data_IF_965132205256
#
_entry.id   IF_965132205256
#
_cell.length_a   1.000
_cell.length_b   1.000
_cell.length_c   1.000
_cell.angle_alpha   90.00
_cell.angle_beta   90.00
_cell.angle_gamma   90.00
#
_symmetry.space_group_name_H-M   'P 1'
#
loop_
_entity.id
_entity.type
_entity.pdbx_description
1 polymer ?
#
# COMPACT_ATOMS: atom_id res chain seq x y z
N UNK A 1 25.14 33.42 -11.50
CA UNK A 1 25.39 32.04 -10.96
C UNK A 1 23.97 31.41 -11.57
N UNK A 2 24.19 30.40 -12.79
CA UNK A 2 22.90 29.96 -13.50
C UNK A 2 22.91 28.97 -11.53
N UNK A 3 21.58 29.21 -11.42
CA UNK A 3 21.21 27.73 -10.54
C UNK A 3 20.95 26.97 -11.36
N UNK A 4 21.56 25.52 -11.37
CA UNK A 4 20.88 24.19 -11.96
C UNK A 4 19.51 23.99 -11.28
N UNK A 5 18.19 24.17 -12.38
CA UNK A 5 16.88 24.04 -11.35
C UNK A 5 17.13 22.16 -10.92
N UNK A 6 17.12 22.11 -9.79
CA UNK A 6 16.97 20.57 -9.20
C UNK A 6 15.80 20.17 -9.78
N UNK A 7 15.84 19.40 -10.67
CA UNK A 7 14.95 18.11 -11.19
C UNK A 7 14.84 17.01 -10.61
N UNK A 8 14.21 16.42 -10.12
CA UNK A 8 13.65 15.33 -9.49
C UNK A 8 13.39 13.79 -10.29
N UNK A 9 13.66 13.28 -10.18
CA UNK A 9 13.37 11.84 -11.21
C UNK A 9 12.61 10.70 -10.44
N UNK A 10 11.39 10.30 -11.16
CA UNK A 10 10.79 8.98 -10.48
C UNK A 10 10.94 8.01 -11.26
N UNK A 11 11.51 6.47 -11.16
CA UNK A 11 11.42 5.63 -12.38
C UNK A 11 10.44 5.02 -11.96
N UNK A 12 9.41 4.27 -13.30
CA UNK A 12 8.15 3.51 -12.87
C UNK A 12 8.33 2.43 -13.71
N UNK A 13 7.46 1.31 -13.45
CA UNK A 13 8.14 0.44 -13.99
C UNK A 13 6.15 -0.07 -14.47
N UNK A 14 5.66 -0.17 -15.61
CA UNK A 14 4.39 -0.85 -16.15
C UNK A 14 4.35 -2.01 -16.03
N UNK A 15 2.82 -2.58 -16.26
CA UNK A 15 2.35 -4.11 -16.48
C UNK A 15 3.00 -4.83 -16.95
N UNK A 16 3.60 -4.73 -17.68
CA UNK A 16 4.76 -5.31 -18.94
C UNK A 16 6.39 -5.55 -18.52
N UNK A 17 6.68 -4.42 -17.90
CA UNK A 17 7.76 -4.27 -17.07
C UNK A 17 8.91 -3.39 -17.90
N UNK A 18 8.27 -2.64 -18.72
CA UNK A 18 8.70 -1.19 -19.16
C UNK A 18 9.08 -0.25 -18.35
N UNK A 19 10.50 0.11 -18.45
CA UNK A 19 10.91 1.17 -17.35
C UNK A 19 10.57 2.99 -17.90
N UNK A 20 9.91 3.49 -17.20
CA UNK A 20 9.98 4.54 -18.10
C UNK A 20 10.24 5.82 -16.58
N UNK A 21 11.06 6.66 -17.00
CA UNK A 21 11.87 7.60 -16.09
C UNK A 21 10.90 9.18 -16.43
N UNK A 22 10.45 9.56 -15.61
CA UNK A 22 9.70 10.30 -15.44
C UNK A 22 9.96 11.75 -14.69
N UNK A 23 10.14 13.32 -14.99
CA UNK A 23 10.82 14.20 -14.35
C UNK A 23 10.12 15.12 -14.19
N UNK A 24 10.19 15.90 -13.19
CA UNK A 24 9.83 16.78 -12.22
C UNK A 24 10.55 18.12 -11.89
N UNK A 25 10.08 19.27 -11.87
CA UNK A 25 10.27 20.79 -11.09
C UNK A 25 10.50 20.68 -9.76
N UNK A 26 9.66 19.57 -9.31
CA UNK A 26 9.29 19.93 -8.08
C UNK A 26 9.11 18.66 -7.43
N UNK A 27 9.14 18.52 -6.10
CA UNK A 27 8.53 17.36 -5.46
C UNK A 27 7.08 17.00 -5.10
N UNK A 28 6.45 18.27 -5.45
CA UNK A 28 4.84 18.06 -5.74
C UNK A 28 4.48 17.80 -6.56
N UNK A 29 4.80 17.96 -7.41
CA UNK A 29 5.05 17.88 -9.17
C UNK A 29 4.90 16.00 -9.51
N UNK A 30 6.18 16.16 -8.80
CA UNK A 30 6.85 14.59 -8.77
C UNK A 30 5.63 13.78 -8.42
N UNK A 31 5.17 14.10 -7.51
CA UNK A 31 4.26 13.12 -6.27
C UNK A 31 2.80 13.23 -7.55
N UNK A 32 2.49 14.33 -8.21
CA UNK A 32 1.11 13.99 -9.23
C UNK A 32 1.47 13.36 -9.99
N UNK A 33 2.65 13.47 -10.96
CA UNK A 33 3.19 11.82 -11.64
C UNK A 33 2.94 10.80 -10.96
N UNK A 34 3.24 10.60 -10.22
CA UNK A 34 3.67 9.28 -9.58
C UNK A 34 1.95 8.82 -9.06
N UNK A 35 0.97 9.67 -8.97
CA UNK A 35 -0.18 9.13 -8.45
C UNK A 35 -1.32 9.14 -10.34
N UNK A 36 -0.25 9.75 -11.46
CA UNK A 36 -1.16 9.90 -12.42
C UNK A 36 -0.85 8.61 -13.38
N UNK A 37 0.35 8.14 -13.03
CA UNK A 37 0.78 6.86 -13.47
C UNK A 37 0.10 5.43 -12.61
N UNK A 38 0.36 6.01 -11.59
CA UNK A 38 -0.12 5.13 -10.43
C UNK A 38 -1.32 4.54 -10.65
N UNK A 39 -2.73 5.28 -11.31
CA UNK A 39 -3.70 4.91 -11.58
C UNK A 39 -3.92 4.40 -12.77
N UNK A 40 -2.58 4.06 -13.48
CA UNK A 40 -2.62 3.18 -15.06
C UNK A 40 -2.11 2.10 -14.74
N UNK A 41 -1.86 1.51 -13.18
CA UNK A 41 -1.09 0.46 -13.11
C UNK A 41 0.36 0.02 -12.37
N UNK A 42 1.09 1.66 -13.47
CA UNK A 42 2.11 1.81 -13.29
C UNK A 42 2.78 1.69 -11.89
N UNK A 43 3.99 1.51 -11.73
CA UNK A 43 4.19 1.03 -10.32
C UNK A 43 5.95 1.87 -10.15
N UNK A 44 6.04 2.63 -8.88
CA UNK A 44 7.65 3.05 -8.54
C UNK A 44 8.12 1.83 -9.12
N UNK A 45 9.94 2.01 -9.70
CA UNK A 45 10.62 1.24 -9.76
C UNK A 45 11.45 0.64 -8.12
N UNK A 46 11.23 -0.33 -7.70
CA UNK A 46 11.94 -0.78 -6.63
C UNK A 46 11.20 -2.37 -6.14
N UNK A 47 11.54 -2.90 -5.33
CA UNK A 47 10.84 -3.79 -4.50
C UNK A 47 10.61 -3.43 -3.09
N UNK A 48 9.35 -3.89 -2.77
CA UNK A 48 8.54 -3.88 -1.23
C UNK A 48 9.11 -4.63 -0.72
N UNK A 49 10.09 -3.94 0.32
CA UNK A 49 10.36 -4.51 1.73
C UNK A 49 9.56 -5.83 2.56
N UNK A 50 10.80 -6.79 2.71
CA UNK A 50 10.33 -7.95 3.81
C UNK A 50 9.49 -7.20 4.96
N UNK A 51 8.19 -7.81 5.55
CA UNK A 51 6.90 -7.00 6.08
C UNK A 51 6.26 -6.30 5.59
N UNK A 52 6.32 -6.13 3.97
CA UNK A 52 5.83 -4.71 3.13
C UNK A 52 6.19 -3.55 3.83
N UNK A 53 5.46 -2.20 3.53
CA UNK A 53 5.61 -1.02 3.92
C UNK A 53 5.47 -0.55 5.25
N UNK A 54 5.42 0.01 5.58
CA UNK A 54 4.91 0.38 7.39
C UNK A 54 4.43 2.10 7.29
N UNK A 55 3.71 1.74 7.59
CA UNK A 55 2.69 3.23 8.05
C UNK A 55 1.75 3.49 8.91
N UNK A 56 1.48 4.27 9.50
CA UNK A 56 0.43 4.70 10.87
C UNK A 56 -0.64 4.03 10.78
N UNK A 57 -1.18 3.53 11.76
CA UNK A 57 -2.83 2.89 11.67
C UNK A 57 -3.44 3.91 10.81
N UNK A 58 -3.57 5.09 11.16
CA UNK A 58 -4.13 6.06 10.83
C UNK A 58 -4.27 6.49 9.46
N UNK A 59 -3.06 6.45 8.93
CA UNK A 59 -2.71 6.37 7.29
C UNK A 59 -4.06 5.72 6.66
N UNK A 60 -4.25 4.46 7.00
CA UNK A 60 -5.25 3.79 6.38
C UNK A 60 -6.72 4.09 5.44
N UNK A 61 -7.28 4.82 6.34
CA UNK A 61 -8.28 4.93 5.64
C UNK A 61 -8.26 5.98 4.58
N UNK A 62 -6.87 6.66 4.05
CA UNK A 62 -6.92 7.93 3.63
C UNK A 62 -5.84 7.06 2.56
N UNK A 63 -5.09 6.31 2.41
CA UNK A 63 -3.79 5.95 2.04
C UNK A 63 -4.27 5.95 0.27
N UNK A 64 -3.42 6.95 -0.48
CA UNK A 64 -3.49 6.69 -2.24
C UNK A 64 -3.18 5.65 -2.38
N UNK A 65 -3.88 4.67 -2.76
CA UNK A 65 -3.09 3.39 -3.33
C UNK A 65 -2.23 3.39 -5.21
N UNK A 66 -2.84 4.63 -5.46
CA UNK A 66 -2.11 4.90 -6.69
C UNK A 66 -0.80 5.41 -6.40
N UNK A 67 -0.37 5.35 -4.98
CA UNK A 67 1.37 5.93 -4.73
C UNK A 67 2.03 4.97 -5.19
N UNK A 68 1.65 3.61 -5.26
CA UNK A 68 2.33 2.08 -5.35
C UNK A 68 2.12 1.48 -6.36
N UNK A 69 0.72 1.60 -7.35
CA UNK A 69 0.30 1.32 -8.46
C UNK A 69 -0.63 -0.03 -8.17
N UNK A 70 -0.99 0.30 -6.81
CA UNK A 70 -2.17 -0.97 -6.32
C UNK A 70 -4.00 -0.26 -6.37
N UNK A 71 -4.19 -0.84 -6.53
CA UNK A 71 -6.02 -0.73 -7.37
C UNK A 71 -6.93 -1.42 -6.04
N UNK A 72 -7.62 -0.95 -5.04
CA UNK A 72 -8.44 -1.18 -4.07
C UNK A 72 -9.50 -2.17 -5.13
N UNK A 73 -9.79 -3.71 -4.55
CA UNK A 73 -10.73 -4.56 -5.24
C UNK A 73 -11.59 -5.49 -3.83
N UNK A 74 -12.64 -5.93 -4.31
CA UNK A 74 -13.52 -7.04 -3.13
C UNK A 74 -13.41 -8.30 -4.79
N UNK A 75 -12.84 -9.30 -3.68
CA UNK A 75 -13.26 -10.21 -4.50
C UNK A 75 -14.91 -10.71 -4.86
N UNK A 76 -14.99 -11.70 -5.76
CA UNK A 76 -16.51 -12.11 -5.93
C UNK A 76 -17.21 -12.98 -4.32
N UNK A 77 -16.32 -13.36 -3.59
CA UNK A 77 -16.52 -14.34 -1.97
C UNK A 77 -16.25 -13.08 -1.35
N UNK A 78 -16.43 -11.78 -1.31
CA UNK A 78 -16.47 -10.49 -0.64
C UNK A 78 -15.10 -10.26 0.64
N UNK A 79 -13.69 -10.89 -0.04
CA UNK A 79 -12.84 -10.50 0.36
C UNK A 79 -12.45 -9.34 -0.48
N UNK A 80 -12.00 -8.00 0.55
CA UNK A 80 -11.73 -6.51 0.41
C UNK A 80 -9.91 -6.81 0.59
N UNK A 81 -9.60 -6.23 -0.20
CA UNK A 81 -8.13 -6.26 -0.07
C UNK A 81 -7.81 -5.66 -1.54
N UNK A 82 -6.15 -5.25 -2.02
CA UNK A 82 -6.27 -4.76 -3.16
C UNK A 82 -5.41 -5.27 -4.25
N UNK A 83 -5.34 -5.00 -5.47
CA UNK A 83 -4.80 -5.55 -6.68
C UNK A 83 -3.59 -4.78 -7.22
N UNK A 84 -2.15 -5.50 -7.08
CA UNK A 84 -0.88 -4.80 -7.13
C UNK A 84 -0.13 -5.92 -7.57
N UNK A 85 0.34 -5.43 -9.30
CA UNK A 85 1.35 -6.57 -9.81
C UNK A 85 0.83 -7.67 -10.27
N UNK A 86 -0.68 -7.39 -10.49
CA UNK A 86 -1.16 -8.92 -11.11
C UNK A 86 -1.77 -9.45 -9.92
N UNK A 87 -1.23 -9.16 -8.65
CA UNK A 87 -1.78 -10.27 -7.75
C UNK A 87 -2.38 -9.44 -6.73
N UNK A 88 -3.77 -10.22 -5.91
CA UNK A 88 -4.51 -10.06 -5.18
C UNK A 88 -3.71 -10.21 -3.73
N UNK A 89 -3.85 -8.66 -2.93
CA UNK A 89 -3.92 -8.58 -1.72
C UNK A 89 -4.79 -8.79 -0.04
N UNK A 90 -5.27 -9.50 0.18
CA UNK A 90 -6.06 -9.59 1.04
C UNK A 90 -5.83 -8.71 2.08
N UNK A 91 -6.99 -7.75 2.76
CA UNK A 91 -7.16 -7.16 4.10
C UNK A 91 -6.94 -7.73 4.95
N UNK A 92 -6.26 -8.10 6.00
CA UNK A 92 -6.38 -8.91 7.39
C UNK A 92 -6.14 -8.01 8.48
N UNK A 93 -7.34 -7.95 9.38
CA UNK A 93 -6.96 -7.05 10.39
C UNK A 93 -5.98 -7.83 11.78
N UNK A 94 -4.84 -7.36 12.45
CA UNK A 94 -4.27 -8.06 13.22
C UNK A 94 -4.86 -7.59 14.45
N UNK A 95 -5.21 -8.56 15.64
CA UNK A 95 -5.45 -8.13 16.98
C UNK A 95 -4.02 -7.45 17.72
N UNK A 96 -4.19 -6.42 18.64
CA UNK A 96 -3.47 -5.87 19.95
C UNK A 96 -2.88 -7.35 20.34
N UNK A 97 -1.37 -7.77 20.29
CA UNK A 97 -0.78 -8.72 21.15
C UNK A 97 -0.73 -7.93 22.82
N UNK A 98 -1.01 -8.50 23.72
CA UNK A 98 -0.60 -8.16 24.96
C UNK A 98 -0.31 -9.11 25.94
N UNK A 99 1.00 -9.54 25.49
CA UNK A 99 2.21 -10.63 26.22
C UNK A 99 2.87 -10.27 27.26
N UNK A 100 3.35 -11.29 28.02
CA UNK A 100 4.67 -10.85 28.82
C UNK A 100 6.34 -10.66 27.83
N UNK A 101 5.98 -10.98 26.56
CA UNK A 101 6.96 -11.18 25.95
C UNK A 101 6.91 -10.40 24.52
N UNK A 102 6.04 -9.59 24.22
CA UNK A 102 5.54 -8.67 23.30
C UNK A 102 4.15 -8.30 23.81
N UNK A 103 4.20 -6.52 23.46
CA UNK A 103 3.53 -5.81 22.72
C UNK A 103 3.24 -5.24 21.57
N UNK A 104 2.40 -5.78 20.72
CA UNK A 104 2.13 -5.39 19.52
C UNK A 104 0.78 -4.33 19.39
N UNK A 105 0.52 -3.53 19.01
CA UNK A 105 -0.40 -2.75 18.88
C UNK A 105 -1.76 -3.37 17.74
N UNK A 106 -2.30 -3.00 17.41
CA UNK A 106 -3.52 -3.68 16.52
C UNK A 106 -2.75 -3.14 14.98
N UNK A 107 -3.23 -4.07 14.23
CA UNK A 107 -2.81 -3.41 12.75
C UNK A 107 -3.34 -4.18 11.72
N UNK A 108 -4.18 -3.21 10.37
CA UNK A 108 -4.24 -3.89 9.06
C UNK A 108 -2.99 -3.90 8.30
N UNK A 109 -3.04 -5.64 7.53
CA UNK A 109 -1.88 -6.08 7.44
C UNK A 109 -2.58 -6.03 5.69
N UNK A 110 -2.05 -5.74 4.66
CA UNK A 110 -2.28 -6.55 3.08
C UNK A 110 -1.30 -7.71 2.94
N UNK A 111 -1.89 -8.70 2.53
CA UNK A 111 -0.63 -9.76 2.24
C UNK A 111 -1.59 -10.66 0.94
N UNK A 112 -0.77 -11.49 0.81
CA UNK A 112 -0.80 -13.04 -0.01
C UNK A 112 -0.28 -13.91 0.45
N UNK A 113 -0.38 -15.29 0.03
CA UNK A 113 0.33 -16.70 0.18
C UNK A 113 1.56 -16.16 -0.32
N UNK A 114 2.89 -16.86 0.07
CA UNK A 114 3.65 -16.61 -0.80
C UNK A 114 3.85 -18.00 -1.93
N UNK A 115 4.70 -17.67 -3.27
CA UNK A 115 4.19 -18.37 -4.25
C UNK A 115 6.07 -18.62 -4.49
N UNK A 116 6.12 -19.55 -4.87
CA UNK A 116 7.31 -20.55 -5.42
C UNK A 116 8.39 -19.68 -6.00
N UNK A 117 7.31 -18.73 -7.21
CA UNK A 117 8.77 -17.82 -7.86
C UNK A 117 8.79 -16.38 -6.73
N UNK A 118 8.35 -16.70 -5.42
CA UNK A 118 8.96 -15.03 -4.68
C UNK A 118 10.21 -15.12 -4.24
N UNK A 119 11.05 -14.40 -4.36
CA UNK A 119 12.33 -14.23 -4.08
C UNK A 119 12.01 -14.20 -2.14
N UNK A 120 12.97 -15.24 -1.60
CA UNK A 120 12.93 -15.96 -0.42
C UNK A 120 13.36 -14.59 0.86
N UNK A 121 14.50 -13.74 0.49
CA UNK A 121 14.13 -12.09 1.80
C UNK A 121 12.97 -11.76 1.25
N UNK A 122 11.39 -11.75 0.49
CA UNK A 122 10.44 -11.06 0.97
C UNK A 122 9.48 -11.96 1.35
N UNK A 123 9.88 -13.18 1.47
CA UNK A 123 8.91 -14.01 1.94
C UNK A 123 8.98 -14.23 3.72
N UNK A 124 7.61 -14.14 4.13
CA UNK A 124 7.89 -13.95 5.76
C UNK A 124 6.81 -15.45 5.91
N UNK A 125 7.48 -16.19 7.52
CA UNK A 125 7.06 -17.24 7.50
C UNK A 125 6.61 -17.52 8.83
N UNK A 126 5.48 -17.89 9.05
CA UNK A 126 4.30 -17.82 10.42
C UNK A 126 4.16 -18.85 10.82
N UNK A 127 4.77 -19.52 12.05
CA UNK A 127 5.10 -20.42 12.84
C UNK A 127 4.98 -21.62 12.06
N UNK A 128 5.67 -21.87 10.99
CA UNK A 128 5.86 -23.41 10.44
C UNK A 128 4.99 -23.64 9.44
N UNK A 129 3.78 -23.23 9.16
CA UNK A 129 2.79 -23.61 7.83
C UNK A 129 2.43 -22.75 6.94
N UNK A 130 2.29 -21.67 7.11
CA UNK A 130 2.56 -20.48 6.46
C UNK A 130 3.43 -19.36 5.82
N UNK A 131 3.46 -19.46 4.54
CA UNK A 131 4.72 -18.48 3.99
C UNK A 131 3.49 -17.39 3.38
N UNK A 132 3.82 -16.03 3.83
CA UNK A 132 2.93 -14.77 3.10
C UNK A 132 4.46 -13.60 2.51
N UNK A 133 3.46 -13.36 1.72
CA UNK A 133 4.09 -11.97 1.31
C UNK A 133 3.16 -10.47 2.08
N UNK A 134 3.94 -9.50 2.45
CA UNK A 134 3.31 -8.61 2.26
C UNK A 134 3.05 -7.18 1.46
N UNK A 135 2.43 -7.01 1.12
CA UNK A 135 2.29 -5.37 0.46
C UNK A 135 2.59 -4.13 1.65
N UNK A 136 1.69 -4.00 2.62
CA UNK A 136 1.54 -3.28 3.12
C UNK A 136 1.22 -3.66 4.70
N UNK A 137 1.80 -2.93 5.80
CA UNK A 137 1.31 -2.58 7.07
C UNK A 137 0.79 -1.47 7.43
N UNK A 138 -0.35 -1.19 8.27
CA UNK A 138 -1.03 0.21 8.68
C UNK A 138 -0.85 -0.56 10.49
N UNK A 139 0.27 0.48 11.07
CA UNK A 139 0.56 -0.36 12.45
C UNK A 139 0.64 0.98 13.54
N UNK A 140 0.01 0.98 14.83
CA UNK A 140 1.01 1.93 16.13
C UNK A 140 0.37 2.91 16.11
N UNK A 141 1.15 4.05 16.12
CA UNK A 141 0.77 5.48 16.81
C UNK A 141 1.12 5.93 14.99
N UNK A 142 0.37 7.56 15.71
CA UNK A 142 1.43 8.89 14.13
C UNK A 142 -0.04 9.23 13.68
N UNK A 143 0.12 10.35 13.12
CA UNK A 143 -0.58 10.94 12.20
C UNK A 143 -0.47 10.46 10.62
N UNK A 144 -2.00 10.57 9.90
CA UNK A 144 -1.69 10.20 8.69
C UNK A 144 -1.15 11.74 7.89
N UNK A 145 -0.10 11.39 6.69
CA UNK A 145 0.65 12.34 6.42
C UNK A 145 -0.42 12.15 4.96
N UNK A 146 -0.62 14.18 4.58
CA UNK A 146 -0.96 14.33 4.09
C UNK A 146 -0.82 13.94 2.77
N UNK A 147 0.40 13.65 2.39
CA UNK A 147 1.42 13.61 1.12
C UNK A 147 0.92 12.21 0.73
N UNK A 148 0.58 10.99 1.46
CA UNK A 148 0.42 9.51 1.12
C UNK A 148 -1.04 9.45 1.34
N UNK A 149 -1.94 10.46 1.17
CA UNK A 149 -3.36 10.52 1.62
C UNK A 149 -4.02 10.92 0.38
N UNK A 150 -5.33 10.54 -0.35
CA UNK A 150 -6.18 10.60 -1.46
C UNK A 150 -5.98 12.24 -1.60
N UNK A 151 -6.04 12.93 -3.04
CA UNK A 151 -6.35 14.31 -2.75
C UNK A 151 -7.83 14.67 -2.18
N UNK A 152 -7.38 15.92 -1.69
CA UNK A 152 -9.33 16.69 -1.12
C UNK A 152 -9.52 16.08 0.04
N UNK A 153 -9.06 15.00 1.06
CA UNK A 153 -9.19 14.65 2.00
C UNK A 153 -10.15 13.08 1.87
N UNK A 154 -10.24 12.72 0.76
CA UNK A 154 -11.28 11.47 0.75
C UNK A 154 -10.92 10.64 1.99
N UNK A 155 -11.90 9.42 2.18
CA UNK A 155 -11.38 8.41 2.45
C UNK A 155 -11.65 6.75 1.46
N UNK A 156 -10.98 5.67 1.51
CA UNK A 156 -11.53 4.72 0.41
C UNK A 156 -12.36 4.48 0.65
N UNK A 157 -13.07 4.32 0.02
CA UNK A 157 -14.37 3.51 -0.26
C UNK A 157 -14.66 2.09 0.13
N UNK A 158 -13.60 1.42 0.44
CA UNK A 158 -13.19 0.23 0.76
C UNK A 158 -12.82 0.04 2.29
N UNK A 159 -12.73 1.22 2.98
CA UNK A 159 -12.01 1.15 4.22
C UNK A 159 -13.16 0.86 5.52
N UNK A 160 -14.16 0.92 5.20
CA UNK A 160 -15.62 1.14 5.47
C UNK A 160 -16.03 0.11 5.51
N UNK A 161 -16.12 -1.10 6.63
CA UNK A 161 -16.38 -2.13 6.93
C UNK A 161 -18.55 -2.07 6.74
N UNK A 162 -18.73 -3.26 6.53
CA UNK A 162 -20.25 -2.96 6.61
C UNK A 162 -20.64 -2.13 7.63
N UNK A 163 -21.03 -1.12 7.56
CA UNK A 163 -21.61 0.03 8.46
C UNK A 163 -22.43 0.18 8.18
N UNK A 164 -24.14 -0.61 8.58
CA UNK A 164 -25.52 -0.29 8.50
C UNK A 164 -25.76 0.60 7.42
N UNK A 165 -26.10 -0.31 6.49
CA UNK A 165 -27.15 0.12 5.61
C UNK A 165 -28.65 -0.09 5.86
N UNK A 166 -29.13 -0.54 7.59
CA UNK A 166 -29.99 -0.93 8.16
C UNK A 166 -30.40 0.21 9.00
N UNK A 167 -30.99 1.57 8.89
CA UNK A 167 -31.23 2.58 9.74
C UNK A 167 -32.76 3.15 8.89
N UNK A 168 -33.32 2.81 8.38
CA UNK A 168 -34.16 3.92 7.58
C UNK A 168 -35.65 2.71 7.96
N UNK A 169 -36.42 3.32 8.70
CA UNK A 169 -37.57 2.83 8.72
C UNK A 169 -38.81 3.47 7.41
#
# INVERSE_FOLDING_TARGET
>A
MNEIPHRSSLVLVDAIGTRITVYANTPQDLRALQREYGRRGYRPEGEIPCGGLQLPYAQHDTFDWSLIGATPWTSPDGDRGVIHDGSFYKLRELEAVDSRKMKLPQALKYSRGARETDPEHLVEESNGEFKYRTLIMFRGGGKAMPEFSLPGGQRQRHAVGPAQENAAD
#
